data_IF_215302191462
#
_entry.id   IF_215302191462
#
_cell.length_a   1.000
_cell.length_b   1.000
_cell.length_c   1.000
_cell.angle_alpha   90.00
_cell.angle_beta   90.00
_cell.angle_gamma   90.00
#
_symmetry.space_group_name_H-M   'P 1'
#
loop_
_entity.id
_entity.type
_entity.pdbx_description
1 polymer ?
#
# COMPACT_ATOMS: atom_id res chain seq x y z
N UNK A 1 24.49 -1.64 6.39
CA UNK A 1 23.37 -1.29 6.86
C UNK A 1 22.51 -1.82 5.91
N UNK A 2 21.36 -2.91 6.06
CA UNK A 2 20.82 -3.45 5.16
C UNK A 2 19.44 -3.11 4.81
N UNK A 3 19.34 -2.59 3.33
CA UNK A 3 18.12 -2.37 3.19
C UNK A 3 17.00 -2.46 3.25
N UNK A 4 15.79 -1.92 3.46
CA UNK A 4 14.76 -2.91 3.55
C UNK A 4 14.15 -3.30 2.15
N UNK A 5 14.24 -2.98 1.03
CA UNK A 5 14.13 -3.20 0.07
C UNK A 5 14.52 -4.53 -0.30
N UNK A 6 15.81 -4.95 -0.01
CA UNK A 6 16.64 -6.19 -0.33
C UNK A 6 15.89 -7.11 0.52
N UNK A 7 15.57 -6.74 2.29
CA UNK A 7 15.11 -7.79 2.61
C UNK A 7 13.80 -8.17 2.07
N UNK A 8 13.27 -7.35 1.20
CA UNK A 8 11.49 -7.46 0.83
C UNK A 8 11.70 -8.23 -0.12
N UNK A 9 12.86 -8.06 -1.26
CA UNK A 9 13.36 -9.09 -2.98
C UNK A 9 13.33 -10.53 -1.96
N UNK A 10 13.86 -10.88 -1.10
CA UNK A 10 14.32 -11.79 -0.31
C UNK A 10 12.92 -13.00 0.08
N UNK A 11 11.83 -12.19 0.43
CA UNK A 11 11.00 -12.97 1.79
C UNK A 11 9.98 -13.57 0.10
N UNK A 12 10.19 -14.69 1.07
CA UNK A 12 9.33 -16.21 -0.30
C UNK A 12 8.18 -16.85 0.41
N UNK A 13 8.36 -16.43 2.09
CA UNK A 13 7.24 -17.30 2.90
C UNK A 13 6.68 -15.80 4.03
N UNK A 14 5.64 -16.63 4.85
CA UNK A 14 4.89 -15.49 6.20
C UNK A 14 6.28 -15.64 7.08
N UNK A 15 7.41 -17.10 7.03
CA UNK A 15 8.52 -17.00 8.27
C UNK A 15 9.56 -15.64 8.01
N UNK A 16 9.65 -15.68 6.66
CA UNK A 16 10.42 -14.97 6.60
C UNK A 16 9.79 -13.46 6.24
N UNK A 17 8.48 -12.74 6.49
CA UNK A 17 8.67 -11.51 6.76
C UNK A 17 8.51 -11.36 7.94
N UNK A 18 8.16 -12.27 9.11
CA UNK A 18 8.11 -12.26 10.11
C UNK A 18 9.84 -11.82 10.59
N UNK A 19 10.61 -12.32 10.43
CA UNK A 19 12.09 -12.94 11.37
C UNK A 19 12.70 -11.58 10.47
N UNK A 20 12.08 -11.16 8.91
CA UNK A 20 13.37 -10.04 8.26
C UNK A 20 12.94 -8.09 9.01
N UNK A 21 11.64 -7.87 9.37
CA UNK A 21 10.98 -6.96 9.74
C UNK A 21 10.48 -7.30 11.10
N UNK A 22 11.00 -8.11 12.04
CA UNK A 22 10.40 -8.60 13.59
C UNK A 22 8.81 -7.85 13.83
N UNK A 23 7.99 -8.76 13.19
CA UNK A 23 6.40 -8.50 13.39
C UNK A 23 6.05 -8.60 14.15
N UNK A 24 5.96 -9.45 15.55
CA UNK A 24 6.03 -9.52 17.17
C UNK A 24 4.50 -10.64 16.69
N UNK A 25 4.37 -11.28 15.85
CA UNK A 25 3.28 -12.21 15.55
C UNK A 25 3.90 -13.89 14.99
N UNK A 26 3.11 -14.38 15.40
CA UNK A 26 3.43 -15.83 15.23
C UNK A 26 3.12 -16.57 13.32
N UNK A 27 3.74 -17.16 12.94
CA UNK A 27 3.38 -17.44 11.85
C UNK A 27 1.69 -18.25 11.31
N UNK A 28 1.56 -18.96 12.60
CA UNK A 28 -0.05 -18.65 12.06
C UNK A 28 -0.70 -18.23 12.55
N UNK A 29 -0.80 -17.17 13.22
CA UNK A 29 -1.31 -15.95 13.33
C UNK A 29 -1.38 -15.10 12.11
N UNK A 30 -0.50 -14.36 11.60
CA UNK A 30 -0.54 -14.31 10.38
C UNK A 30 -1.17 -15.03 9.51
N UNK A 31 -0.67 -16.17 9.04
CA UNK A 31 -1.73 -17.19 8.07
C UNK A 31 -2.81 -16.97 8.55
N UNK A 32 -3.24 -17.12 10.08
CA UNK A 32 -4.90 -16.66 10.04
C UNK A 32 -5.20 -15.33 9.38
N UNK A 33 -4.58 -14.65 9.66
CA UNK A 33 -5.25 -13.07 9.40
C UNK A 33 -5.50 -12.92 7.85
N UNK A 34 -4.52 -13.56 7.20
CA UNK A 34 -4.31 -13.63 5.42
C UNK A 34 -5.03 -14.63 4.56
N UNK A 35 -5.07 -15.75 5.23
CA UNK A 35 -5.41 -17.23 4.58
C UNK A 35 -7.07 -17.43 5.25
N UNK A 36 -6.73 -17.66 6.77
CA UNK A 36 -7.70 -17.81 7.17
C UNK A 36 -9.18 -17.59 7.74
N UNK A 37 -9.20 -15.92 7.51
CA UNK A 37 -10.41 -15.69 7.84
C UNK A 37 -10.94 -15.43 6.27
N UNK A 38 -12.47 -15.05 6.44
CA UNK A 38 -13.23 -14.44 5.26
C UNK A 38 -12.73 -13.09 5.11
N UNK A 39 -13.40 -12.58 4.39
CA UNK A 39 -12.68 -11.02 3.84
C UNK A 39 -13.74 -10.26 4.70
N UNK A 40 -15.31 -10.48 4.86
CA UNK A 40 -16.29 -9.84 6.07
C UNK A 40 -15.46 -10.13 6.76
N UNK A 41 -15.17 -10.77 8.25
CA UNK A 41 -14.57 -10.91 9.03
C UNK A 41 -12.72 -10.20 9.12
N UNK A 42 -12.58 -9.44 8.20
CA UNK A 42 -11.43 -8.69 8.27
C UNK A 42 -11.62 -6.76 8.17
N UNK A 43 -12.71 -6.54 7.74
CA UNK A 43 -13.46 -5.09 7.47
C UNK A 43 -14.57 -5.06 8.60
N UNK A 44 -14.83 -3.53 8.45
CA UNK A 44 -15.78 -3.12 8.71
C UNK A 44 -16.22 -2.08 7.75
N UNK A 45 -17.57 -2.65 7.44
CA UNK A 45 -18.34 -1.35 6.39
C UNK A 45 -19.57 -0.78 6.84
N UNK A 46 -18.87 0.77 6.41
CA UNK A 46 -19.87 1.13 6.41
C UNK A 46 -19.88 2.31 5.45
N UNK A 47 -21.44 3.41 5.63
CA UNK A 47 -21.57 4.44 4.05
C UNK A 47 -21.21 5.95 5.30
N UNK A 48 -20.81 6.75 4.37
CA UNK A 48 -20.37 8.45 4.56
C UNK A 48 -20.68 9.17 3.05
N UNK A 49 -21.36 10.10 3.35
CA UNK A 49 -21.53 10.99 2.43
C UNK A 49 -20.47 11.44 1.88
N UNK A 50 -19.98 11.45 0.34
CA UNK A 50 -19.62 12.59 -0.61
C UNK A 50 -20.09 14.03 -0.09
N UNK A 51 -19.09 14.93 -0.49
CA UNK A 51 -19.44 16.69 -0.74
C UNK A 51 -20.35 16.43 -1.88
N UNK A 52 -20.98 15.95 -2.41
CA UNK A 52 -21.72 15.50 -3.39
C UNK A 52 -23.20 15.19 -3.31
N UNK A 53 -23.12 14.37 -1.89
CA UNK A 53 -24.57 14.07 -1.47
C UNK A 53 -24.58 12.53 -2.06
N UNK A 54 -23.69 11.91 -2.74
CA UNK A 54 -24.12 10.53 -2.76
C UNK A 54 -23.02 9.20 -1.86
N UNK A 55 -23.59 8.39 -1.29
CA UNK A 55 -23.03 8.03 -0.52
C UNK A 55 -21.76 7.15 -0.43
N UNK A 56 -20.40 7.07 -0.05
CA UNK A 56 -19.57 6.25 -0.30
C UNK A 56 -19.15 4.97 0.52
N UNK A 57 -19.38 4.14 0.31
CA UNK A 57 -18.71 2.48 1.26
C UNK A 57 -17.63 2.91 1.64
N UNK A 58 -17.17 2.37 2.87
CA UNK A 58 -15.57 2.11 3.30
C UNK A 58 -15.73 0.77 3.47
N UNK A 59 -14.43 0.03 3.53
CA UNK A 59 -14.00 -0.72 4.24
C UNK A 59 -12.60 -0.91 5.55
N UNK A 60 -13.36 -0.51 6.47
CA UNK A 60 -12.12 0.08 7.50
C UNK A 60 -11.69 -1.48 7.47
N UNK A 61 -10.19 -2.03 7.87
CA UNK A 61 -9.61 -2.99 8.23
C UNK A 61 -10.05 -3.22 10.24
N UNK A 62 -9.93 -4.43 10.26
CA UNK A 62 -10.00 -4.25 11.92
C UNK A 62 -8.53 -4.58 12.38
N UNK A 63 -8.82 -4.09 13.88
CA UNK A 63 -7.79 -4.14 14.76
C UNK A 63 -6.19 -4.59 14.00
N UNK A 64 -6.56 -6.54 14.19
CA UNK A 64 -5.31 -7.92 13.61
C UNK A 64 -5.07 -7.11 12.04
N UNK A 65 -5.98 -6.79 11.37
CA UNK A 65 -5.12 -6.33 9.98
C UNK A 65 -4.57 -5.76 9.86
N UNK A 66 -5.59 -4.13 10.61
CA UNK A 66 -5.09 -2.81 10.56
C UNK A 66 -3.55 -2.81 11.44
N UNK A 67 -2.98 -3.65 12.02
CA UNK A 67 -1.55 -3.74 12.53
C UNK A 67 -0.77 -4.52 11.32
N UNK A 68 -1.21 -5.68 10.98
CA UNK A 68 -0.21 -6.09 9.45
C UNK A 68 -0.17 -4.65 8.15
N UNK A 69 -1.37 -4.85 8.41
CA UNK A 69 -1.18 -3.15 6.97
C UNK A 69 -0.04 -2.02 7.60
N UNK A 70 -0.59 -1.32 8.67
CA UNK A 70 0.58 -0.72 9.33
C UNK A 70 2.02 -1.19 9.40
N UNK A 71 2.28 -1.90 9.97
CA UNK A 71 3.60 -2.69 9.83
C UNK A 71 4.19 -2.62 8.36
N UNK A 72 3.63 -2.77 7.30
CA UNK A 72 3.83 -3.02 5.67
C UNK A 72 3.61 -2.25 5.50
N UNK A 73 3.21 -0.61 5.83
CA UNK A 73 3.69 0.33 5.36
C UNK A 73 4.67 1.12 5.40
N UNK A 74 5.03 0.79 7.24
CA UNK A 74 6.38 0.88 7.41
C UNK A 74 7.29 0.64 6.51
N UNK A 75 6.94 -0.78 6.32
CA UNK A 75 8.31 -1.53 5.48
C UNK A 75 8.37 -0.54 4.45
N UNK A 76 7.12 -0.67 3.64
CA UNK A 76 7.40 0.48 1.80
C UNK A 76 7.78 1.31 2.03
N UNK A 77 7.22 2.51 3.58
CA UNK A 77 7.72 3.56 3.05
C UNK A 77 9.06 3.24 3.13
N UNK A 78 10.09 2.87 4.16
CA UNK A 78 11.55 2.30 4.59
C UNK A 78 12.23 2.04 2.99
N UNK A 79 11.06 0.97 2.30
CA UNK A 79 12.02 -0.04 0.85
C UNK A 79 11.75 1.81 -0.32
N UNK A 80 11.00 2.65 -0.16
CA UNK A 80 11.06 4.08 -1.09
C UNK A 80 12.29 4.50 -0.63
N UNK A 81 12.16 4.92 0.56
CA UNK A 81 13.56 5.86 0.94
C UNK A 81 15.00 4.56 0.46
N UNK A 82 15.07 3.84 0.19
CA UNK A 82 16.02 2.89 -0.01
C UNK A 82 16.40 3.21 -1.61
N UNK A 83 15.59 3.42 -2.37
CA UNK A 83 15.01 3.52 -4.03
C UNK A 83 15.38 5.07 -3.59
N UNK A 84 14.95 6.11 -2.99
CA UNK A 84 15.44 7.27 -3.28
C UNK A 84 16.78 7.65 -3.14
N UNK A 85 17.56 6.90 -2.26
CA UNK A 85 18.88 7.02 -2.03
C UNK A 85 19.50 6.55 -3.21
N UNK A 86 19.29 5.61 -4.08
CA UNK A 86 20.08 5.34 -5.27
C UNK A 86 19.51 5.88 -6.56
N UNK A 87 18.13 6.28 -6.26
CA UNK A 87 18.13 7.65 -7.24
C UNK A 87 16.84 8.64 -7.04
N UNK A 88 17.49 9.86 -6.89
CA UNK A 88 16.66 10.88 -6.20
C UNK A 88 16.05 11.22 -6.83
N UNK A 89 15.79 10.76 -8.19
CA UNK A 89 14.41 11.22 -8.62
C UNK A 89 12.83 10.42 -8.77
N UNK A 90 13.17 8.85 -8.04
CA UNK A 90 12.15 7.95 -7.84
C UNK A 90 10.77 9.12 -6.90
N UNK A 91 9.64 9.03 -7.47
CA UNK A 91 8.83 9.89 -6.70
C UNK A 91 8.89 11.41 -6.21
N UNK A 92 9.97 12.04 -7.23
CA UNK A 92 9.79 13.59 -6.85
C UNK A 92 8.91 14.15 -6.88
N UNK A 93 8.30 13.92 -7.88
CA UNK A 93 6.88 14.60 -8.26
C UNK A 93 5.75 14.22 -7.18
N UNK A 94 5.97 13.15 -6.62
CA UNK A 94 5.14 12.71 -5.55
C UNK A 94 4.45 13.30 -4.13
N UNK A 95 3.57 14.36 -3.99
CA UNK A 95 3.14 14.93 -3.29
C UNK A 95 2.12 14.70 -1.79
N UNK A 96 1.57 13.63 -2.29
CA UNK A 96 0.72 12.35 -1.60
C UNK A 96 1.09 12.00 -0.49
N UNK A 97 0.66 11.74 1.07
CA UNK A 97 1.12 10.58 1.57
C UNK A 97 2.46 11.09 1.98
N UNK A 98 3.57 12.02 1.35
CA UNK A 98 4.73 12.29 1.53
C UNK A 98 4.83 12.93 2.88
N UNK A 99 6.08 12.83 3.64
CA UNK A 99 6.82 13.62 4.89
C UNK A 99 6.84 15.16 4.41
N UNK A 100 7.01 16.02 5.00
CA UNK A 100 7.20 17.51 4.87
C UNK A 100 6.62 17.91 3.61
N UNK A 101 5.60 17.10 2.30
CA UNK A 101 4.85 17.63 1.76
C UNK A 101 3.81 17.84 1.63
N UNK A 102 2.80 18.69 1.51
CA UNK A 102 1.28 19.32 1.20
C UNK A 102 0.46 19.78 -0.16
N UNK A 103 -0.61 19.51 -0.04
CA UNK A 103 -0.99 20.69 -0.86
C UNK A 103 -0.92 21.61 -1.51
N UNK A 104 -0.31 22.68 -0.29
CA UNK A 104 0.71 23.57 -0.80
C UNK A 104 2.21 23.55 -1.94
N UNK A 105 2.61 22.67 -0.90
CA UNK A 105 3.81 22.15 -1.87
C UNK A 105 3.52 21.93 -3.52
N UNK A 106 2.83 21.17 -3.74
CA UNK A 106 2.00 20.53 -4.95
C UNK A 106 1.84 21.86 -5.66
N UNK A 107 0.67 22.87 -5.15
CA UNK A 107 0.26 23.98 -6.03
C UNK A 107 1.24 24.85 -6.28
N UNK A 108 2.24 24.93 -5.38
CA UNK A 108 3.41 25.93 -6.11
C UNK A 108 4.22 25.38 -6.95
N UNK A 109 4.01 24.42 -7.80
CA UNK A 109 5.07 23.61 -8.76
C UNK A 109 4.11 24.20 -10.26
N UNK A 110 2.95 24.31 -9.66
CA UNK A 110 2.03 24.97 -11.09
C UNK A 110 1.72 26.43 -11.02
N UNK A 111 2.16 27.31 -10.18
CA UNK A 111 1.59 28.60 -10.44
C UNK A 111 2.63 29.23 -11.39
N UNK A 112 2.02 30.27 -11.91
CA UNK A 112 2.39 31.41 -13.41
C UNK A 112 2.02 30.31 -14.22
N UNK A 113 1.86 29.39 -14.39
CA UNK A 113 1.68 28.70 -15.93
C UNK A 113 0.60 28.69 -16.33
N UNK A 114 0.70 29.07 -17.75
CA UNK A 114 -0.25 29.70 -18.80
C UNK A 114 -1.41 28.37 -19.15
N UNK A 115 -0.91 27.12 -19.09
CA UNK A 115 -2.00 26.32 -19.39
C UNK A 115 -1.88 25.47 -17.76
N UNK A 116 -3.14 24.91 -17.65
CA UNK A 116 -3.19 23.25 -16.22
C UNK A 116 -3.56 22.97 -17.31
N UNK A 117 -3.08 21.47 -17.03
CA UNK A 117 -4.11 19.95 -17.48
C UNK A 117 -4.51 19.59 -16.01
N UNK A 118 -5.68 19.34 -15.88
CA UNK A 118 -5.94 18.47 -14.75
C UNK A 118 -6.74 17.26 -15.32
N UNK A 119 -5.94 16.09 -14.61
CA UNK A 119 -6.60 14.55 -14.59
C UNK A 119 -7.13 13.89 -13.64
N UNK A 120 -8.05 13.26 -13.63
CA UNK A 120 -8.39 12.63 -12.57
C UNK A 120 -8.55 10.66 -12.80
N UNK A 121 -8.60 10.08 -12.28
CA UNK A 121 -8.62 8.48 -12.64
C UNK A 121 -10.04 8.09 -11.71
N UNK A 122 -11.16 7.72 -12.59
CA UNK A 122 -11.81 7.18 -12.24
C UNK A 122 -12.15 5.93 -11.66
N UNK A 123 -12.35 5.59 -10.28
CA UNK A 123 -12.47 4.92 -9.11
C UNK A 123 -11.07 4.27 -9.13
N UNK A 124 -9.93 5.15 -8.88
CA UNK A 124 -8.85 4.96 -8.56
C UNK A 124 -8.84 3.33 -7.56
N UNK A 125 -9.13 3.59 -6.62
CA UNK A 125 -9.34 2.37 -5.36
C UNK A 125 -9.67 1.23 -6.07
N UNK A 126 -11.23 0.93 -6.63
CA UNK A 126 -12.10 -0.16 -7.53
C UNK A 126 -11.36 -0.74 -8.73
N UNK A 127 -10.13 0.14 -9.37
CA UNK A 127 -9.17 -0.12 -10.24
C UNK A 127 -7.97 -0.98 -10.10
N UNK A 128 -7.56 -0.69 -8.99
CA UNK A 128 -6.18 -1.64 -8.32
C UNK A 128 -6.99 -3.10 -7.41
N UNK A 129 -6.86 -4.12 -8.60
CA UNK A 129 -7.43 -5.39 -7.96
C UNK A 129 -5.71 -6.22 -7.55
N UNK A 130 -6.38 -7.53 -6.84
CA UNK A 130 -5.06 -8.06 -6.50
C UNK A 130 -3.88 -8.59 -7.29
N UNK A 131 -4.53 -8.98 -8.57
CA UNK A 131 -3.48 -9.08 -9.72
C UNK A 131 -2.36 -8.41 -10.33
N UNK A 132 -2.69 -6.74 -9.89
CA UNK A 132 -2.17 -5.38 -10.31
C UNK A 132 -1.02 -5.20 -9.58
N UNK A 133 -1.92 -5.37 -8.21
CA UNK A 133 -0.59 -5.59 -6.64
C UNK A 133 0.33 -6.63 -7.00
N UNK A 134 -0.34 -7.76 -7.26
CA UNK A 134 0.87 -8.82 -7.46
C UNK A 134 2.04 -8.74 -8.35
N UNK A 135 1.16 -8.41 -9.46
CA UNK A 135 2.35 -8.23 -10.91
C UNK A 135 3.03 -7.18 -10.90
N UNK A 136 2.85 -5.96 -10.00
CA UNK A 136 3.36 -4.60 -9.88
C UNK A 136 4.95 -4.98 -9.04
N UNK A 137 4.45 -5.72 -7.80
CA UNK A 137 5.83 -6.35 -7.05
C UNK A 137 6.49 -7.20 -7.74
N UNK A 138 6.60 -8.16 -8.44
CA UNK A 138 7.36 -8.99 -8.88
C UNK A 138 7.60 -7.94 -10.73
N UNK A 139 6.95 -7.43 -11.21
CA UNK A 139 7.84 -6.75 -12.28
C UNK A 139 8.54 -5.36 -12.28
N UNK A 140 8.26 -4.75 -11.29
CA UNK A 140 8.92 -3.36 -10.35
C UNK A 140 10.15 -3.67 -10.53
N UNK A 141 10.88 -2.65 -11.31
CA UNK A 141 12.34 -2.82 -11.42
C UNK A 141 13.20 -2.32 -10.29
N UNK A 142 12.30 -2.18 -9.08
CA UNK A 142 13.05 -1.54 -7.57
C UNK A 142 12.79 -2.82 -6.94
N UNK A 143 11.32 -3.35 -6.92
CA UNK A 143 10.64 -4.17 -5.39
C UNK A 143 11.31 -5.65 -6.30
N UNK A 144 11.10 -5.82 -7.49
CA UNK A 144 11.28 -7.36 -7.80
C UNK A 144 11.53 -8.54 -6.90
N UNK A 145 9.88 -8.56 -6.14
CA UNK A 145 9.91 -9.80 -5.02
C UNK A 145 9.73 -10.86 -6.29
N UNK A 146 9.56 -12.02 -5.21
CA UNK A 146 9.39 -13.02 -5.44
C UNK A 146 8.10 -13.25 -5.73
N UNK A 147 7.30 -14.23 -6.04
CA UNK A 147 5.85 -14.34 -6.62
C UNK A 147 4.95 -15.19 -5.55
N UNK A 148 5.85 -15.63 -4.16
CA UNK A 148 5.21 -15.57 -3.02
C UNK A 148 5.20 -14.83 -2.02
N UNK A 149 6.15 -13.77 -1.77
CA UNK A 149 6.02 -12.51 -1.25
C UNK A 149 5.39 -11.67 -1.72
N UNK A 150 5.28 -11.57 -3.18
CA UNK A 150 4.01 -10.41 -3.94
C UNK A 150 2.80 -10.92 -3.49
N UNK A 151 2.37 -12.29 -3.49
CA UNK A 151 1.07 -12.93 -3.39
C UNK A 151 0.31 -12.56 -1.84
N UNK A 152 1.37 -12.69 -1.12
CA UNK A 152 1.44 -12.59 0.34
C UNK A 152 0.76 -11.12 0.88
N UNK A 153 1.39 -10.00 0.13
CA UNK A 153 1.08 -8.87 0.00
C UNK A 153 0.23 -8.35 -0.44
N UNK A 154 -0.41 -9.11 -1.82
CA UNK A 154 -1.37 -8.77 -2.42
C UNK A 154 -2.71 -8.92 -1.77
N UNK A 155 -2.59 -10.28 -0.78
CA UNK A 155 -3.42 -10.91 -0.31
C UNK A 155 -3.95 -9.94 0.52
N UNK A 156 -3.07 -9.47 1.99
CA UNK A 156 -3.33 -8.26 3.02
C UNK A 156 -3.80 -7.04 2.14
N UNK A 157 -3.36 -6.54 1.19
CA UNK A 157 -3.84 -5.50 0.49
C UNK A 157 -5.72 -5.28 0.05
N UNK A 158 -5.73 -6.04 -0.14
CA UNK A 158 -7.30 -6.34 -0.86
C UNK A 158 -8.46 -6.55 -0.15
N UNK A 159 -9.64 -6.12 -0.04
CA UNK A 159 -10.64 -6.57 0.42
C UNK A 159 -12.00 -7.69 -0.69
N UNK A 160 -12.32 -8.31 -0.98
CA UNK A 160 -12.82 -8.77 -2.04
C UNK A 160 -12.57 -8.68 -3.32
N UNK A 161 -11.15 -8.74 -3.33
CA UNK A 161 -9.88 -8.30 -4.42
C UNK A 161 -9.68 -7.77 -4.72
N UNK A 162 -10.06 -6.36 -4.70
CA UNK A 162 -10.32 -4.98 -4.86
C UNK A 162 -9.80 -4.11 -3.41
N UNK A 163 -8.59 -2.92 -3.94
CA UNK A 163 -8.22 -1.98 -3.00
C UNK A 163 -9.16 -1.14 -2.18
N UNK A 164 -9.65 -1.71 -0.79
CA UNK A 164 -10.82 -0.78 0.04
C UNK A 164 -10.56 0.62 0.41
N UNK A 165 -11.53 1.49 0.28
CA UNK A 165 -11.24 2.37 0.97
C UNK A 165 -11.27 2.39 1.91
N UNK A 166 -10.50 3.37 2.43
CA UNK A 166 -9.85 3.10 4.26
C UNK A 166 -8.94 2.30 4.68
N UNK A 167 -8.73 1.59 3.96
CA UNK A 167 -6.80 1.08 4.39
C UNK A 167 -6.02 1.78 4.81
N UNK A 168 -4.97 1.54 5.90
CA UNK A 168 -3.67 2.49 6.15
C UNK A 168 -2.99 1.99 4.81
N UNK A 169 -2.89 1.21 3.92
CA UNK A 169 -2.41 1.38 2.92
C UNK A 169 -2.84 2.32 1.51
N UNK A 170 -2.66 3.64 1.93
CA UNK A 170 -2.65 4.51 1.20
C UNK A 170 -1.28 4.72 0.40
N UNK A 171 0.01 4.15 0.43
CA UNK A 171 1.02 4.33 -0.31
C UNK A 171 1.41 3.58 -1.82
N UNK A 172 -0.21 3.08 -2.18
CA UNK A 172 0.21 2.39 -3.58
C UNK A 172 -0.72 3.08 -4.54
#
# INVERSE_FOLDING_TARGET
MILYLEKLKKCNSISDFIREFNLGLSAKQFGHIVYGLPDHKKYDSFQILKSNGDLRTIHAPKKSLKFLQKQFSSVFLQSILDIQKQNHHYLRCNHAFEKNKSIISNARHHQKKKFLLNIDIYDFFGSIHYGRIRNFLINDKYFSMTEKGASIIAKLSVYEGKLPQGSPYHLF
#
